data_IF_216413088777
#
_entry.id   IF_216413088777
#
_cell.length_a   1.000
_cell.length_b   1.000
_cell.length_c   1.000
_cell.angle_alpha   90.00
_cell.angle_beta   90.00
_cell.angle_gamma   90.00
#
_symmetry.space_group_name_H-M   'P 1'
#
loop_
_entity.id
_entity.type
_entity.pdbx_description
1 polymer ?
#
# COMPACT_ATOMS: atom_id res chain seq x y z
N UNK A 1 18.14 -7.14 21.40
CA UNK A 1 17.18 -7.48 20.60
C UNK A 1 17.72 -7.03 19.49
N UNK A 2 17.67 -7.76 18.27
CA UNK A 2 18.20 -6.76 16.32
C UNK A 2 16.85 -6.71 15.91
N UNK A 3 16.99 -4.99 15.58
CA UNK A 3 16.08 -3.95 15.43
C UNK A 3 16.10 -4.09 13.67
N UNK A 4 15.19 -5.17 13.00
CA UNK A 4 15.46 -5.47 11.55
C UNK A 4 14.51 -4.05 11.26
N UNK A 5 15.16 -2.54 10.55
CA UNK A 5 14.01 -2.19 9.24
C UNK A 5 13.70 -2.38 8.75
N UNK A 6 12.02 -2.10 8.77
CA UNK A 6 11.29 -2.70 7.30
C UNK A 6 11.49 -2.02 6.18
N UNK A 7 11.34 -2.23 5.56
CA UNK A 7 11.44 -1.91 3.87
C UNK A 7 10.38 -0.44 3.76
N UNK A 8 10.12 0.86 3.63
CA UNK A 8 9.39 1.76 3.59
C UNK A 8 8.21 1.40 2.68
N UNK A 9 7.33 1.44 2.50
CA UNK A 9 5.98 1.76 1.94
C UNK A 9 5.70 2.52 1.22
N UNK A 10 5.80 3.12 -0.23
CA UNK A 10 5.26 4.38 -0.86
C UNK A 10 4.18 4.50 -0.54
N UNK A 11 3.99 6.18 -0.36
CA UNK A 11 2.46 6.63 0.23
C UNK A 11 2.17 6.97 -1.30
N UNK A 12 2.71 7.02 -2.44
CA UNK A 12 2.22 7.42 -3.66
C UNK A 12 2.04 6.14 -4.70
N UNK A 13 2.30 5.16 -4.86
CA UNK A 13 2.23 4.26 -5.82
C UNK A 13 1.77 2.54 -4.65
N UNK A 14 2.07 2.55 -3.24
CA UNK A 14 1.68 1.50 -2.21
C UNK A 14 3.18 0.27 -2.68
N UNK A 15 4.05 0.34 -3.46
CA UNK A 15 4.82 -0.56 -3.23
C UNK A 15 6.01 -0.31 -2.56
N UNK A 16 6.81 -1.38 -2.02
CA UNK A 16 8.27 -1.67 -1.05
C UNK A 16 9.13 -1.25 -1.53
N UNK A 17 10.11 -0.93 -0.61
CA UNK A 17 11.22 -0.47 -0.96
C UNK A 17 12.40 1.20 -1.21
N UNK A 18 10.75 2.12 -1.41
CA UNK A 18 11.27 3.17 -1.55
C UNK A 18 10.22 4.44 -1.18
N UNK A 19 10.65 5.47 -0.67
CA UNK A 19 9.35 6.57 -0.38
C UNK A 19 8.48 7.90 -1.33
N UNK A 20 7.81 7.52 -0.91
CA UNK A 20 7.29 8.96 -1.68
C UNK A 20 7.75 9.78 -2.65
N UNK A 21 8.81 10.02 -1.94
CA UNK A 21 9.52 11.21 -2.64
C UNK A 21 11.01 10.72 -3.68
N UNK A 22 10.90 9.09 -3.50
CA UNK A 22 12.06 8.88 -4.40
C UNK A 22 10.50 7.91 -5.72
N UNK A 23 9.65 8.13 -5.34
CA UNK A 23 8.80 7.20 -6.28
C UNK A 23 8.62 8.07 -8.01
N UNK A 24 8.94 7.03 -9.05
CA UNK A 24 8.28 7.51 -9.88
C UNK A 24 7.67 6.98 -10.92
N UNK A 25 6.82 6.19 -10.01
CA UNK A 25 5.85 5.70 -10.86
C UNK A 25 4.23 6.68 -10.40
N UNK A 26 3.10 6.49 -11.62
CA UNK A 26 1.86 7.21 -11.50
C UNK A 26 1.01 7.15 -10.07
N UNK A 27 0.12 8.10 -9.76
CA UNK A 27 -0.31 7.71 -8.02
C UNK A 27 -1.69 6.74 -8.07
N UNK A 28 -1.23 6.01 -7.35
CA UNK A 28 -2.30 5.01 -6.93
C UNK A 28 -3.17 5.18 -5.35
N UNK A 29 -4.41 5.09 -5.65
CA UNK A 29 -5.19 5.54 -4.78
C UNK A 29 -5.68 4.72 -4.14
N UNK A 30 -5.59 4.80 -2.85
CA UNK A 30 -5.63 4.10 -1.15
C UNK A 30 -6.95 3.57 -1.11
N UNK A 31 -7.77 4.16 -1.87
CA UNK A 31 -8.82 3.49 -1.57
C UNK A 31 -9.98 2.45 -2.65
N UNK A 32 -9.35 2.57 -3.76
CA UNK A 32 -9.77 2.16 -4.68
C UNK A 32 -9.04 1.50 -5.94
N UNK A 33 -7.39 1.51 -5.58
CA UNK A 33 -6.57 0.97 -6.38
C UNK A 33 -6.59 1.94 -8.69
N UNK A 34 -7.19 3.47 -8.30
CA UNK A 34 -7.13 3.81 -9.41
C UNK A 34 -6.18 4.98 -9.81
N UNK A 35 -5.98 4.79 -10.57
CA UNK A 35 -4.47 6.07 -11.23
C UNK A 35 -5.15 7.80 -10.59
N UNK A 36 -5.58 8.02 -9.35
CA UNK A 36 -5.66 8.89 -9.17
C UNK A 36 -5.51 9.47 -7.57
N UNK A 37 -5.03 10.56 -7.25
CA UNK A 37 -4.90 10.85 -5.76
C UNK A 37 -6.39 10.50 -5.23
N UNK A 38 -6.11 9.87 -3.75
CA UNK A 38 -7.00 9.46 -2.98
C UNK A 38 -8.22 10.45 -2.07
N UNK A 39 -7.17 11.51 -2.54
CA UNK A 39 -8.40 12.57 -2.02
C UNK A 39 -9.16 12.89 -3.56
N UNK A 40 -8.90 12.36 -4.94
CA UNK A 40 -9.87 12.48 -5.89
C UNK A 40 -10.78 11.59 -6.07
N UNK A 41 -11.00 10.56 -4.88
CA UNK A 41 -11.75 9.61 -5.15
C UNK A 41 -12.64 10.02 -4.88
N UNK A 42 -13.78 9.95 -5.71
CA UNK A 42 -15.08 10.45 -5.72
C UNK A 42 -15.67 8.94 -6.25
N UNK A 43 -16.91 8.93 -5.10
CA UNK A 43 -18.30 7.73 -5.91
C UNK A 43 -18.70 8.42 -7.27
N UNK A 44 -18.97 8.08 -8.25
CA UNK A 44 -19.95 8.18 -9.01
C UNK A 44 -21.90 7.88 -9.01
N UNK A 45 -21.91 7.12 -7.89
CA UNK A 45 -23.80 6.71 -7.77
C UNK A 45 -24.38 7.67 -7.16
N UNK A 46 -25.18 8.21 -7.76
CA UNK A 46 -26.30 8.92 -6.88
C UNK A 46 -27.42 7.63 -6.61
N UNK A 47 -27.65 8.00 -5.37
CA UNK A 47 -27.72 9.10 -4.26
C UNK A 47 -26.86 8.67 -3.57
N UNK A 48 -25.52 9.33 -3.13
CA UNK A 48 -24.11 9.50 -2.40
C UNK A 48 -23.91 9.90 -1.63
N UNK A 49 -23.76 10.29 -0.64
CA UNK A 49 -23.65 10.99 0.89
C UNK A 49 -21.92 11.79 1.07
N UNK A 50 -21.21 10.98 0.00
CA UNK A 50 -19.69 11.59 -0.20
C UNK A 50 -18.87 11.18 1.08
N UNK A 51 -19.38 10.07 1.84
CA UNK A 51 -18.38 9.38 2.89
C UNK A 51 -17.14 9.10 2.22
N UNK A 52 -15.86 9.06 2.62
CA UNK A 52 -14.84 8.29 2.36
C UNK A 52 -14.43 7.08 3.42
N UNK A 53 -14.33 6.14 3.13
CA UNK A 53 -14.61 5.41 1.76
C UNK A 53 -15.92 5.15 1.81
N UNK A 54 -16.65 5.48 0.52
CA UNK A 54 -18.05 5.26 0.25
C UNK A 54 -18.10 3.83 0.33
N UNK A 55 -19.73 3.75 0.68
CA UNK A 55 -20.07 2.38 0.85
C UNK A 55 -19.81 1.78 -0.96
N UNK A 56 -20.30 2.63 -1.85
CA UNK A 56 -19.89 2.46 -3.31
C UNK A 56 -18.70 2.07 -3.68
N UNK A 57 -17.80 2.28 -3.35
CA UNK A 57 -16.31 2.47 -3.44
C UNK A 57 -15.87 1.02 -2.83
N UNK A 58 -15.66 -0.02 -3.68
CA UNK A 58 -14.86 -0.98 -2.97
C UNK A 58 -13.75 -0.63 -2.48
N UNK A 59 -13.47 -0.73 -1.09
CA UNK A 59 -11.93 -0.78 -1.06
C UNK A 59 -11.37 -1.87 -1.55
N UNK A 60 -9.99 -1.37 -2.16
CA UNK A 60 -9.38 -1.96 -3.36
C UNK A 60 -7.91 -1.81 -2.44
N UNK A 61 -6.74 -2.92 -2.76
CA UNK A 61 -5.86 -2.90 -1.80
C UNK A 61 -4.65 -3.52 -3.43
N UNK A 62 -4.01 -2.55 -3.75
CA UNK A 62 -3.32 -1.95 -5.16
C UNK A 62 -2.28 -2.70 -5.42
N UNK A 63 -2.12 -3.98 -4.31
CA UNK A 63 -1.12 -5.09 -4.21
C UNK A 63 -1.79 -6.09 -4.34
N UNK A 64 -2.71 -6.80 -3.83
CA UNK A 64 -3.68 -7.68 -3.56
C UNK A 64 -4.92 -8.11 -4.64
N UNK A 65 -5.64 -6.80 -4.39
CA UNK A 65 -6.46 -6.60 -4.88
C UNK A 65 -7.73 -7.09 -3.83
N UNK A 66 -7.73 -7.27 -2.55
CA UNK A 66 -8.33 -7.84 -1.68
C UNK A 66 -9.16 -6.04 -0.90
N UNK A 67 -9.71 -6.62 -0.16
CA UNK A 67 -10.65 -5.89 0.53
C UNK A 67 -10.57 -4.99 1.80
N UNK A 68 -9.17 -4.34 1.48
CA UNK A 68 -8.50 -3.63 2.48
C UNK A 68 -7.51 -2.92 2.03
N UNK A 69 -7.06 -1.93 2.81
CA UNK A 69 -6.47 -0.44 2.22
C UNK A 69 -4.95 -0.98 2.41
N UNK A 70 -4.16 -0.42 1.30
CA UNK A 70 -2.92 -0.87 0.71
C UNK A 70 -1.88 -0.99 1.77
N UNK A 71 -2.06 -0.06 2.69
CA UNK A 71 -0.90 -0.36 4.19
C UNK A 71 -1.73 -1.19 5.44
N UNK A 72 -2.30 -2.13 5.12
CA UNK A 72 -3.39 -2.99 5.84
C UNK A 72 -1.95 -3.94 5.84
N UNK A 73 -1.84 -4.35 7.28
CA UNK A 73 -1.05 -5.23 8.34
C UNK A 73 -1.42 -6.44 7.59
N UNK A 74 -2.87 -6.72 7.30
CA UNK A 74 -3.57 -8.40 7.28
C UNK A 74 -3.29 -8.59 5.33
N UNK A 75 -2.19 -7.93 4.58
CA UNK A 75 -2.19 -7.35 3.68
C UNK A 75 -1.06 -9.39 3.20
N UNK A 76 -1.67 -10.15 2.29
CA UNK A 76 -0.90 -10.92 2.32
C UNK A 76 0.67 -10.84 1.19
N UNK A 77 0.56 -9.43 0.93
CA UNK A 77 1.85 -8.75 -0.16
C UNK A 77 2.87 -8.65 1.09
N UNK A 78 2.16 -7.60 2.00
CA UNK A 78 2.64 -7.40 2.65
C UNK A 78 3.57 -8.49 3.65
N UNK A 79 3.10 -9.52 4.18
CA UNK A 79 3.22 -10.79 4.85
C UNK A 79 4.45 -11.23 4.12
N UNK A 80 4.59 -11.49 2.80
CA UNK A 80 5.53 -12.02 1.68
C UNK A 80 6.80 -10.95 1.70
N UNK A 81 6.64 -9.96 1.15
CA UNK A 81 7.68 -8.84 1.40
C UNK A 81 8.72 -9.30 2.83
N UNK A 82 8.01 -9.03 4.19
CA UNK A 82 8.54 -9.13 5.29
C UNK A 82 9.11 -10.12 5.61
N UNK A 83 8.49 -11.45 5.09
CA UNK A 83 9.08 -12.75 5.41
C UNK A 83 10.53 -13.07 4.38
N UNK A 84 10.22 -12.01 2.99
CA UNK A 84 11.24 -12.44 1.68
C UNK A 84 12.31 -11.76 2.04
N UNK A 85 12.14 -10.16 3.12
CA UNK A 85 13.10 -9.11 3.10
C UNK A 85 14.01 -9.69 4.35
N UNK A 86 13.50 -10.30 5.12
CA UNK A 86 13.95 -11.45 6.55
C UNK A 86 14.89 -12.37 6.51
N UNK A 87 14.77 -13.34 4.93
CA UNK A 87 15.48 -14.12 5.00
C UNK A 87 16.61 -13.22 3.96
N UNK A 88 16.57 -12.21 2.84
CA UNK A 88 17.70 -11.78 2.18
C UNK A 88 18.38 -11.01 3.44
N UNK A 89 17.97 -10.30 4.55
CA UNK A 89 18.65 -9.72 5.18
C UNK A 89 19.66 -10.58 6.70
N UNK A 90 18.81 -11.70 6.47
CA UNK A 90 19.96 -13.01 7.45
C UNK A 90 21.03 -13.35 6.45
N UNK A 91 20.36 -13.31 4.99
CA UNK A 91 21.49 -14.34 4.06
C UNK A 91 22.79 -13.13 3.27
N UNK A 92 22.62 -11.98 3.41
CA UNK A 92 23.79 -10.73 3.33
C UNK A 92 24.39 -10.02 4.34
N UNK A 93 23.94 -10.59 5.49
CA UNK A 93 24.97 -9.78 6.72
C UNK A 93 25.05 -8.42 6.88
N UNK A 94 23.76 -7.93 6.34
CA UNK A 94 23.70 -6.56 6.61
C UNK A 94 23.07 -6.58 8.26
N UNK A 95 24.26 -6.17 8.93
CA UNK A 95 24.13 -5.78 10.58
C UNK A 95 24.31 -4.65 10.31
N UNK A 96 23.00 -3.77 10.65
CA UNK A 96 23.49 -1.69 11.41
C UNK A 96 22.87 -1.84 12.75
#
# INVERSE_FOLDING_TARGET
>A
AKFIHQPPQCYNCHRYGHFARDCHSPTTCGICSGAHHTRDCHCKQPPCDGGKPCRHVPLKCSLCSGGHAPTSIDCPQRQDMLKQYKMTVSAAGHFY
#
